data_IF_913814306037
#
_entry.id   IF_913814306037
#
_cell.length_a   1.000
_cell.length_b   1.000
_cell.length_c   1.000
_cell.angle_alpha   90.00
_cell.angle_beta   90.00
_cell.angle_gamma   90.00
#
_symmetry.space_group_name_H-M   'P 1'
#
loop_
_entity.id
_entity.type
_entity.pdbx_description
1 polymer ?
#
# COMPACT_ATOMS: atom_id res chain seq x y z
N UNK A 1 27.48 15.20 -17.92
CA UNK A 1 26.85 15.02 -16.67
C UNK A 1 26.17 14.07 -16.61
N UNK A 2 25.51 13.13 -17.19
CA UNK A 2 23.96 12.48 -17.58
C UNK A 2 25.21 10.88 -16.99
N UNK A 3 26.37 10.69 -17.29
CA UNK A 3 27.31 9.45 -16.80
C UNK A 3 27.23 9.75 -15.05
N UNK A 4 27.75 10.71 -14.32
CA UNK A 4 27.73 10.70 -13.02
C UNK A 4 25.90 10.77 -12.14
N UNK A 5 25.36 10.74 -12.98
CA UNK A 5 23.55 10.75 -11.85
C UNK A 5 23.43 9.12 -12.33
N UNK A 6 24.10 8.48 -13.76
CA UNK A 6 23.53 6.65 -14.13
C UNK A 6 24.48 6.44 -12.65
N UNK A 7 25.26 6.53 -12.96
CA UNK A 7 26.56 5.84 -11.56
C UNK A 7 25.97 6.41 -10.06
N UNK A 8 25.37 7.03 -10.18
CA UNK A 8 24.77 7.55 -8.47
C UNK A 8 23.20 6.99 -8.30
N UNK A 9 22.39 6.75 -9.72
CA UNK A 9 20.80 6.10 -9.49
C UNK A 9 21.67 4.26 -9.45
N UNK A 10 23.06 4.14 -9.74
CA UNK A 10 23.31 2.42 -9.69
C UNK A 10 23.93 2.06 -8.17
N UNK A 11 24.39 3.26 -7.89
CA UNK A 11 24.63 3.17 -6.52
C UNK A 11 23.49 3.04 -5.26
N UNK A 12 22.93 4.16 -5.87
CA UNK A 12 21.19 4.08 -4.71
C UNK A 12 20.55 2.58 -4.43
N UNK A 13 20.52 2.25 -6.15
CA UNK A 13 19.24 1.31 -6.08
C UNK A 13 19.45 -0.67 -5.79
N UNK A 14 21.20 -0.56 -5.74
CA UNK A 14 21.69 -2.14 -5.56
C UNK A 14 21.32 -2.66 -4.52
N UNK A 15 20.80 -4.00 -4.45
CA UNK A 15 20.30 -4.33 -3.40
C UNK A 15 20.94 -5.07 -2.43
N UNK A 16 22.16 -4.63 -2.23
CA UNK A 16 23.12 -4.55 -1.31
C UNK A 16 22.95 -3.77 -0.76
N UNK A 17 22.72 -2.47 -1.03
CA UNK A 17 22.90 -0.77 -0.65
C UNK A 17 21.30 -0.82 0.08
N UNK A 18 19.97 -1.47 -0.08
CA UNK A 18 19.34 -1.39 0.25
C UNK A 18 19.51 -2.34 1.62
N UNK A 19 19.71 -3.54 1.65
CA UNK A 19 20.11 -4.42 2.77
C UNK A 19 20.79 -3.60 3.67
N UNK A 20 21.97 -2.84 3.46
CA UNK A 20 22.95 -2.29 4.27
C UNK A 20 22.46 -0.97 5.15
N UNK A 21 21.36 -0.38 4.41
CA UNK A 21 20.51 0.61 5.10
C UNK A 21 19.62 -0.20 5.77
N UNK A 22 18.98 -0.85 5.66
CA UNK A 22 18.11 -1.77 6.34
C UNK A 22 18.37 -2.13 7.63
N UNK A 23 19.81 -2.53 7.57
CA UNK A 23 20.90 -3.48 8.63
C UNK A 23 21.04 -2.13 9.64
N UNK A 24 21.76 -0.78 8.56
CA UNK A 24 21.87 0.17 9.75
C UNK A 24 20.60 0.72 10.19
N UNK A 25 19.30 0.71 10.02
CA UNK A 25 18.46 1.76 10.21
C UNK A 25 18.07 0.62 12.07
N UNK A 26 18.08 -0.90 11.69
CA UNK A 26 18.26 -2.01 12.89
C UNK A 26 19.32 -1.84 13.51
N UNK A 27 20.51 -1.59 13.18
CA UNK A 27 21.62 -1.26 14.25
C UNK A 27 21.03 -0.01 15.20
N UNK A 28 20.69 0.97 14.52
CA UNK A 28 20.11 2.74 14.98
C UNK A 28 19.13 2.27 16.24
N UNK A 29 18.13 1.67 15.84
CA UNK A 29 16.89 0.81 16.45
C UNK A 29 17.41 0.49 17.89
N UNK A 30 18.08 -0.84 17.45
CA UNK A 30 18.81 -1.59 18.82
C UNK A 30 19.21 -0.95 19.58
N UNK A 31 20.49 -0.01 18.94
CA UNK A 31 21.26 1.05 20.06
C UNK A 31 20.41 2.17 20.70
N UNK A 32 19.12 2.64 20.48
CA UNK A 32 18.69 3.42 20.99
C UNK A 32 17.38 2.87 22.00
N UNK A 33 16.89 1.37 21.63
CA UNK A 33 16.61 0.52 22.27
C UNK A 33 17.76 -0.11 24.14
N UNK A 34 18.56 0.31 23.52
CA UNK A 34 19.99 -0.36 24.96
C UNK A 34 20.17 0.83 25.57
N UNK A 35 20.22 1.89 25.31
CA UNK A 35 20.34 3.18 25.71
C UNK A 35 19.04 4.15 26.44
N UNK A 36 17.63 4.31 25.83
CA UNK A 36 17.06 4.78 26.80
C UNK A 36 16.32 3.31 27.42
N UNK A 37 16.43 2.28 27.47
CA UNK A 37 15.31 1.37 27.87
C UNK A 37 13.97 1.09 27.98
N UNK A 38 13.60 1.60 26.62
CA UNK A 38 12.41 1.40 25.78
C UNK A 38 12.47 0.08 25.40
N UNK A 39 11.74 -0.92 25.81
CA UNK A 39 11.82 -2.19 24.94
C UNK A 39 11.17 -2.48 24.23
N UNK A 40 9.86 -1.53 23.96
CA UNK A 40 8.50 -1.48 23.77
C UNK A 40 8.92 -1.72 21.91
N UNK A 41 10.09 -0.94 21.61
CA UNK A 41 10.41 -0.60 19.82
C UNK A 41 10.65 -1.70 19.30
N UNK A 42 11.28 -2.64 19.81
CA UNK A 42 11.86 -4.09 19.20
C UNK A 42 11.05 -4.84 19.79
N UNK A 43 9.98 -5.14 20.54
CA UNK A 43 8.85 -6.15 21.47
C UNK A 43 8.16 -6.95 20.24
N UNK A 44 7.76 -8.14 20.48
CA UNK A 44 7.64 -8.76 19.53
C UNK A 44 5.61 -8.22 18.95
N UNK A 45 5.54 -7.55 19.77
CA UNK A 45 4.19 -6.45 19.34
C UNK A 45 4.21 -5.35 18.61
N UNK A 46 5.66 -4.61 18.96
CA UNK A 46 6.25 -4.22 17.78
C UNK A 46 6.08 -4.37 16.43
N UNK A 47 6.51 -5.55 16.36
CA UNK A 47 6.68 -6.27 15.07
C UNK A 47 5.77 -6.63 14.57
N UNK A 48 4.69 -7.25 15.26
CA UNK A 48 3.36 -7.61 14.72
C UNK A 48 2.80 -6.59 14.54
N UNK A 49 2.24 -5.33 14.96
CA UNK A 49 2.23 -4.29 14.59
C UNK A 49 2.50 -3.84 13.16
N UNK A 50 4.02 -3.92 12.83
CA UNK A 50 4.57 -3.09 11.90
C UNK A 50 4.32 -4.13 10.44
N UNK A 51 4.06 -5.43 10.47
CA UNK A 51 3.53 -6.11 9.39
C UNK A 51 2.01 -6.19 9.62
N UNK A 52 1.16 -5.67 10.44
CA UNK A 52 -0.13 -5.81 10.15
C UNK A 52 -0.61 -4.37 9.54
N UNK A 53 0.23 -3.33 9.88
CA UNK A 53 0.04 -1.90 9.36
C UNK A 53 0.43 -2.13 7.96
N UNK A 54 1.62 -2.76 7.17
CA UNK A 54 2.30 -2.68 6.16
C UNK A 54 1.88 -3.68 5.39
N UNK A 55 0.91 -4.14 5.57
CA UNK A 55 0.22 -5.43 4.39
C UNK A 55 -0.70 -4.72 3.71
N UNK A 56 -2.01 -3.83 4.44
CA UNK A 56 -2.61 -2.73 3.21
C UNK A 56 -1.99 -2.08 2.27
N UNK A 57 -1.53 -1.06 3.14
CA UNK A 57 -0.23 -0.61 2.05
C UNK A 57 0.35 -1.06 1.07
N UNK A 58 1.20 -1.83 1.28
CA UNK A 58 1.62 -2.61 0.42
C UNK A 58 0.36 -3.17 -0.94
N UNK A 59 -0.27 -3.85 -0.65
CA UNK A 59 -1.14 -4.15 -0.99
C UNK A 59 -1.90 -3.33 -1.81
N UNK A 60 -1.93 -2.12 -1.62
CA UNK A 60 -2.80 -0.75 -2.12
C UNK A 60 -1.44 -0.35 -3.17
N UNK A 61 -0.21 0.14 -2.84
CA UNK A 61 0.82 0.44 -3.39
C UNK A 61 0.97 -0.92 -5.07
N UNK A 62 1.15 -2.18 -4.59
CA UNK A 62 0.73 -3.14 -5.98
C UNK A 62 -0.05 -2.73 -6.96
N UNK A 63 -1.37 -2.63 -6.06
CA UNK A 63 -3.04 -1.90 -7.52
C UNK A 63 -2.22 -0.78 -7.88
N UNK A 64 -1.79 -0.12 -6.97
CA UNK A 64 -1.41 1.21 -7.96
C UNK A 64 -0.58 1.02 -8.78
N UNK A 65 0.45 0.38 -8.63
CA UNK A 65 1.27 0.07 -9.55
C UNK A 65 0.61 -0.65 -10.76
N UNK A 66 -0.27 -1.78 -10.16
CA UNK A 66 -0.82 -2.23 -11.86
C UNK A 66 -1.64 -1.52 -12.74
N UNK A 67 -2.07 -0.58 -11.84
CA UNK A 67 -3.01 0.43 -12.48
C UNK A 67 -2.32 1.77 -13.40
N UNK A 68 -1.29 1.96 -12.64
CA UNK A 68 -0.42 2.51 -13.59
C UNK A 68 0.44 2.13 -14.84
N UNK A 69 0.91 0.72 -14.66
CA UNK A 69 1.66 -0.06 -15.69
C UNK A 69 0.67 -0.17 -16.60
N UNK A 70 -0.52 0.12 -16.41
CA UNK A 70 -2.03 -0.64 -17.75
C UNK A 70 -2.45 1.04 -18.34
N UNK A 71 -1.35 2.27 -17.61
CA UNK A 71 -1.84 3.35 -18.20
C UNK A 71 -2.94 4.29 -17.31
N UNK A 72 -3.41 3.85 -16.44
CA UNK A 72 -4.65 4.68 -16.19
C UNK A 72 -4.00 5.01 -14.43
N UNK A 73 -3.39 5.98 -13.42
CA UNK A 73 -3.71 6.64 -12.95
C UNK A 73 -4.54 6.39 -11.52
N UNK A 74 -4.37 5.36 -10.76
CA UNK A 74 -6.31 5.21 -9.62
C UNK A 74 -5.15 6.10 -8.19
N UNK A 75 -5.98 7.44 -8.06
CA UNK A 75 -5.90 7.89 -7.48
C UNK A 75 -7.11 7.83 -6.28
N UNK A 76 -8.11 7.29 -6.62
CA UNK A 76 -9.08 6.34 -6.01
C UNK A 76 -8.80 4.90 -4.52
N UNK A 77 -7.55 4.97 -5.04
CA UNK A 77 -7.48 3.76 -3.78
C UNK A 77 -7.81 4.14 -2.73
N UNK A 78 -7.95 5.18 -2.20
CA UNK A 78 -8.40 5.33 -0.90
C UNK A 78 -9.55 4.70 -0.46
N UNK A 79 -10.40 5.61 -1.35
CA UNK A 79 -11.82 5.36 -1.77
C UNK A 79 -12.20 3.42 -2.13
N UNK A 80 -11.54 2.97 -2.93
CA UNK A 80 -11.29 1.69 -2.94
C UNK A 80 -10.94 0.79 -1.55
N UNK A 81 -10.22 1.04 -0.96
CA UNK A 81 -9.99 0.15 0.17
C UNK A 81 -10.92 0.27 1.72
N UNK A 82 -11.44 1.56 1.29
CA UNK A 82 -12.65 2.04 2.62
C UNK A 82 -14.09 1.10 1.74
N UNK A 83 -14.25 1.12 0.67
CA UNK A 83 -14.91 0.03 0.31
C UNK A 83 -14.90 -1.10 0.39
N UNK A 84 -13.44 -1.77 0.19
CA UNK A 84 -13.62 -3.40 0.54
C UNK A 84 -13.17 -3.53 1.83
N UNK A 85 -12.86 -2.66 2.62
CA UNK A 85 -12.87 -2.62 4.45
C UNK A 85 -14.64 -2.44 5.00
N UNK A 86 -14.97 -1.65 4.30
CA UNK A 86 -16.57 -1.59 4.80
C UNK A 86 -17.41 -3.44 4.69
N UNK A 87 -17.26 -3.54 3.15
CA UNK A 87 -18.02 -4.97 2.97
C UNK A 87 -16.78 -5.63 3.63
N UNK A 88 -15.88 -5.87 3.39
CA UNK A 88 -15.09 -6.60 4.12
C UNK A 88 -15.54 -7.02 6.18
N UNK A 89 -15.71 -5.76 6.73
CA UNK A 89 -15.85 -6.08 8.06
C UNK A 89 -17.51 -6.18 8.46
N UNK A 90 -18.25 -5.84 7.26
CA UNK A 90 -20.35 -6.24 7.49
C UNK A 90 -20.37 -7.76 7.42
N UNK A 91 -19.94 -8.50 6.06
CA UNK A 91 -20.04 -9.76 5.66
C UNK A 91 -19.08 -10.68 6.91
N UNK A 92 -18.04 -9.94 7.03
CA UNK A 92 -17.15 -10.84 7.71
C UNK A 92 -17.68 -11.50 9.44
N UNK A 93 -18.26 -10.00 9.90
CA UNK A 93 -19.03 -10.41 11.16
C UNK A 93 -20.65 -11.03 11.30
N UNK A 94 -20.85 -11.07 9.94
CA UNK A 94 -22.72 -11.76 9.77
C UNK A 94 -22.24 -13.25 9.28
N UNK A 95 -21.26 -13.37 8.60
CA UNK A 95 -21.22 -14.65 7.77
C UNK A 95 -19.76 -15.27 7.83
N UNK A 96 -18.50 -14.73 8.42
CA UNK A 96 -17.47 -15.23 9.38
C UNK A 96 -16.70 -14.90 8.34
N UNK A 97 -14.91 -15.05 8.76
CA UNK A 97 -13.86 -14.10 7.63
C UNK A 97 -13.77 -14.42 6.51
N UNK A 98 -14.35 -15.74 6.31
CA UNK A 98 -13.78 -16.18 4.53
C UNK A 98 -14.74 -15.71 3.51
N UNK A 99 -15.91 -14.89 3.72
CA UNK A 99 -17.10 -14.16 3.86
C UNK A 99 -16.49 -13.10 3.26
N UNK A 100 -16.36 -12.39 4.67
CA UNK A 100 -15.56 -11.13 4.51
C UNK A 100 -14.67 -10.79 3.64
N UNK A 101 -13.66 -11.81 3.84
CA UNK A 101 -12.67 -11.32 2.59
C UNK A 101 -13.56 -11.41 1.37
N UNK A 102 -13.92 -12.41 0.40
CA UNK A 102 -15.15 -12.31 -0.93
C UNK A 102 -15.46 -11.45 -1.06
N UNK A 103 -16.22 -10.82 0.00
CA UNK A 103 -16.91 -9.28 -0.06
C UNK A 103 -16.05 -8.03 -0.10
N UNK A 104 -15.20 -7.85 0.42
CA UNK A 104 -14.27 -7.03 -0.03
C UNK A 104 -13.53 -7.30 -1.17
N UNK A 105 -13.21 -8.33 -1.74
CA UNK A 105 -12.51 -8.36 -2.98
C UNK A 105 -13.80 -8.26 -3.85
N UNK A 106 -14.77 -8.33 -3.72
CA UNK A 106 -15.83 -8.24 -4.94
C UNK A 106 -16.43 -6.96 -4.77
N UNK A 107 -16.59 -5.98 -3.61
CA UNK A 107 -16.40 -4.59 -3.83
C UNK A 107 -15.35 -3.98 -3.96
N UNK A 108 -14.43 -4.17 -3.72
CA UNK A 108 -13.53 -3.33 -4.65
C UNK A 108 -12.85 -3.29 -5.72
N UNK A 109 -13.32 -4.47 -6.15
CA UNK A 109 -12.98 -4.67 -7.66
C UNK A 109 -14.14 -4.18 -8.43
N UNK A 110 -15.33 -3.89 -8.26
CA UNK A 110 -16.84 -3.31 -8.55
C UNK A 110 -16.14 -2.07 -8.91
N UNK A 111 -16.23 -1.34 -7.61
CA UNK A 111 -15.78 0.03 -7.64
C UNK A 111 -14.39 0.32 -8.65
N UNK A 112 -13.11 -0.26 -8.99
CA UNK A 112 -12.37 -0.33 -9.42
C UNK A 112 -12.59 -0.49 -10.91
N UNK A 113 -13.70 -1.33 -11.26
CA UNK A 113 -14.07 -1.80 -12.61
C UNK A 113 -14.87 -0.55 -13.27
N UNK A 114 -16.15 0.14 -12.37
CA UNK A 114 -15.78 1.77 -12.32
C UNK A 114 -15.39 2.55 -12.76
N UNK A 115 -13.88 3.08 -11.92
CA UNK A 115 -13.27 3.55 -12.63
C UNK A 115 -12.46 3.47 -13.32
N UNK A 116 -12.14 2.28 -14.33
CA UNK A 116 -11.70 2.15 -15.24
C UNK A 116 -12.48 2.18 -16.24
N UNK A 117 -13.62 1.74 -16.13
CA UNK A 117 -15.01 2.13 -16.99
C UNK A 117 -14.72 3.66 -17.29
N UNK A 118 -15.11 4.32 -16.34
CA UNK A 118 -15.17 5.88 -16.75
C UNK A 118 -14.15 6.47 -17.17
N UNK A 119 -12.58 5.86 -17.04
CA UNK A 119 -11.48 6.51 -17.06
C UNK A 119 -11.55 6.06 -18.74
N UNK A 120 -11.23 4.79 -19.14
CA UNK A 120 -10.92 4.27 -20.23
C UNK A 120 -12.07 4.14 -21.37
N UNK A 121 -13.27 3.83 -21.05
CA UNK A 121 -14.48 4.21 -21.99
C UNK A 121 -15.19 5.41 -22.69
N UNK A 122 -15.17 5.60 -21.23
CA UNK A 122 -15.79 7.34 -21.03
C UNK A 122 -15.09 8.39 -21.43
N UNK A 123 -13.81 8.13 -21.06
CA UNK A 123 -12.59 9.30 -21.40
C UNK A 123 -12.74 10.28 -19.95
N UNK A 124 -13.05 10.02 -19.00
CA UNK A 124 -13.03 11.04 -18.02
C UNK A 124 -11.70 11.27 -17.54
N UNK A 125 -11.57 12.18 -17.07
CA UNK A 125 -9.69 12.81 -16.81
C UNK A 125 -9.99 11.69 -15.07
N UNK A 126 -8.76 10.81 -14.96
CA UNK A 126 -8.30 10.10 -13.96
C UNK A 126 -8.10 10.67 -12.73
N UNK A 127 -7.64 11.74 -12.37
CA UNK A 127 -7.89 12.84 -11.18
C UNK A 127 -9.24 12.61 -10.66
N UNK A 128 -10.41 12.70 -11.81
CA UNK A 128 -11.54 13.74 -11.15
C UNK A 128 -12.79 12.28 -10.85
N UNK A 129 -11.95 11.14 -11.52
CA UNK A 129 -13.09 10.07 -11.51
C UNK A 129 -11.89 9.68 -9.65
N UNK A 130 -10.61 9.44 -9.70
CA UNK A 130 -10.27 9.01 -8.67
C UNK A 130 -10.83 9.69 -7.29
N UNK A 131 -10.91 11.13 -7.04
CA UNK A 131 -11.35 11.72 -6.37
C UNK A 131 -12.56 11.88 -5.60
N UNK A 132 -13.65 11.61 -7.06
CA UNK A 132 -14.61 10.87 -6.90
C UNK A 132 -15.12 9.94 -6.34
N UNK A 133 -14.54 8.87 -6.23
CA UNK A 133 -14.63 7.50 -5.49
C UNK A 133 -14.27 8.17 -4.01
N UNK A 134 -12.88 8.86 -3.95
CA UNK A 134 -12.43 9.27 -2.52
C UNK A 134 -13.26 9.78 -1.64
N UNK A 135 -14.73 10.52 -2.39
CA UNK A 135 -15.47 11.18 -1.77
C UNK A 135 -16.78 10.56 -1.74
N UNK A 136 -16.93 9.67 -1.97
CA UNK A 136 -17.99 8.39 -1.96
C UNK A 136 -18.18 7.86 -0.86
#
# INVERSE_FOLDING_TARGET
MNNLKNYIWRIITSPARAALFGIGLFIIFSLVRVVTGVDDITSAGAVGATIRFTIPILMAALGGLWAERSGVINIGLEGLMIFGTWFGAEFGFLYGPWIGLLAALIAGSLVGLLHAFLTVRIGIDQAVSGLAINLL
#
